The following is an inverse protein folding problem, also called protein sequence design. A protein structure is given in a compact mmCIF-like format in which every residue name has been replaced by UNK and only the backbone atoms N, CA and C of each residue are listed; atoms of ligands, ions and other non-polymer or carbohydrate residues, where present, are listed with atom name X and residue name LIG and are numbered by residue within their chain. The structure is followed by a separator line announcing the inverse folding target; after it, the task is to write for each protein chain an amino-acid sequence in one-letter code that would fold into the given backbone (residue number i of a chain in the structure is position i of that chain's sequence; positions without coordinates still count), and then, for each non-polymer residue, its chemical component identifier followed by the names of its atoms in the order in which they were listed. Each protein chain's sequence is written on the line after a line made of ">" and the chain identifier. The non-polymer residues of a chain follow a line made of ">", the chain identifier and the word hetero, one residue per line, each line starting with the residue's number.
data_IF_705595693722
#
_entry.id   IF_705595693722
#
_cell.length_a   1.000
_cell.length_b   1.000
_cell.length_c   1.000
_cell.angle_alpha   90.00
_cell.angle_beta   90.00
_cell.angle_gamma   90.00
#
_symmetry.space_group_name_H-M   'P 1'
#
loop_
_entity.id
_entity.type
_entity.pdbx_description
1 polymer ?
#
# COMPACT_ATOMS: atom_id res chain seq x y z
N UNK A 1 8.76 66.14 -5.65
CA UNK A 1 8.30 64.88 -5.55
C UNK A 1 7.62 63.99 -4.91
N UNK A 2 6.89 63.27 -5.50
CA UNK A 2 5.52 62.57 -4.73
C UNK A 2 5.67 61.78 -3.90
N UNK A 3 4.63 61.86 -3.35
CA UNK A 3 4.63 60.33 -2.05
C UNK A 3 3.98 59.48 -2.58
N UNK A 4 4.80 58.15 -1.77
CA UNK A 4 4.32 56.69 -2.09
C UNK A 4 3.26 56.15 -1.18
N UNK A 5 2.20 56.27 -2.01
CA UNK A 5 1.36 55.95 -1.32
C UNK A 5 1.42 54.06 -1.51
N UNK A 6 1.35 53.79 0.11
CA UNK A 6 1.08 52.40 0.48
C UNK A 6 -0.25 51.53 0.29
N UNK A 7 -0.41 50.80 -0.72
CA UNK A 7 -2.03 50.60 -0.65
C UNK A 7 -2.02 49.51 0.02
N UNK A 8 -2.98 48.88 1.50
CA UNK A 8 -2.96 48.46 2.48
C UNK A 8 -4.22 47.78 1.74
N UNK A 9 -4.14 46.38 0.97
CA UNK A 9 -5.74 45.95 1.14
C UNK A 9 -6.08 45.25 1.90
N UNK A 10 -7.05 45.49 2.40
CA UNK A 10 -8.12 45.54 3.12
C UNK A 10 -8.88 43.65 3.12
N UNK A 11 -8.16 43.09 3.66
CA UNK A 11 -8.80 41.46 3.47
C UNK A 11 -10.67 41.22 3.97
N UNK A 12 -11.04 40.85 3.08
CA UNK A 12 -12.98 40.76 3.26
C UNK A 12 -13.06 39.48 3.51
N UNK A 13 -13.50 39.67 5.34
CA UNK A 13 -13.81 38.65 6.26
C UNK A 13 -14.88 38.24 5.54
N UNK A 14 -14.61 37.36 4.82
CA UNK A 14 -16.36 36.26 4.26
C UNK A 14 -16.91 35.84 5.95
N UNK A 15 -17.89 36.51 6.80
CA UNK A 15 -18.34 35.55 8.06
C UNK A 15 -19.27 33.96 6.68
N UNK A 16 -19.05 33.59 7.46
CA UNK A 16 -19.67 31.85 7.17
C UNK A 16 -20.60 31.90 7.41
N UNK A 17 -21.86 32.51 7.47
CA UNK A 17 -23.00 31.85 8.37
C UNK A 17 -23.70 30.43 7.18
N UNK A 18 -23.43 29.64 8.55
CA UNK A 18 -24.09 27.99 8.28
C UNK A 18 -25.34 28.52 8.67
N UNK A 19 -26.06 28.46 7.51
CA UNK A 19 -27.50 28.19 7.23
C UNK A 19 -28.00 26.77 7.24
N UNK A 20 -28.22 26.32 8.34
CA UNK A 20 -28.65 25.03 8.61
C UNK A 20 -30.46 24.58 7.76
N UNK A 21 -30.13 24.40 6.57
CA UNK A 21 -31.61 24.00 5.62
C UNK A 21 -31.06 22.79 5.82
N UNK A 22 -32.02 21.74 6.66
CA UNK A 22 -32.21 21.20 6.66
C UNK A 22 -31.74 19.46 6.11
N UNK A 23 -30.21 19.28 6.34
CA UNK A 23 -29.68 18.41 6.09
C UNK A 23 -29.80 17.48 7.49
N UNK A 24 -30.29 16.80 7.67
CA UNK A 24 -30.15 15.91 8.38
C UNK A 24 -29.04 15.17 8.89
N UNK A 25 -28.28 15.33 9.73
CA UNK A 25 -26.91 14.97 10.60
C UNK A 25 -26.28 13.54 10.75
N UNK A 26 -27.57 12.47 10.44
CA UNK A 26 -27.72 11.17 10.84
C UNK A 26 -28.52 10.80 9.62
N UNK A 27 -28.30 10.53 8.61
CA UNK A 27 -28.36 9.47 7.67
C UNK A 27 -28.73 7.92 8.07
N UNK A 28 -29.30 7.29 7.73
CA UNK A 28 -29.82 5.86 7.74
C UNK A 28 -29.85 5.04 6.77
N UNK A 29 -28.74 4.48 6.53
CA UNK A 29 -28.53 3.50 5.50
C UNK A 29 -28.53 2.07 6.45
N UNK A 30 -28.74 1.07 4.74
CA UNK A 30 -29.44 -0.12 4.68
C UNK A 30 -27.88 -0.75 5.32
N UNK A 31 -28.36 -1.93 5.74
CA UNK A 31 -27.83 -3.03 6.18
C UNK A 31 -26.60 -3.17 5.12
N UNK A 32 -26.95 -3.55 3.89
CA UNK A 32 -26.17 -4.00 2.94
C UNK A 32 -25.16 -2.19 2.56
N UNK A 33 -25.53 -1.40 2.56
CA UNK A 33 -25.15 -0.13 2.46
C UNK A 33 -24.09 -0.04 3.24
N UNK A 34 -24.06 -0.15 4.75
CA UNK A 34 -22.94 0.06 5.42
C UNK A 34 -21.76 -1.12 5.62
N UNK A 35 -22.64 -2.96 4.79
CA UNK A 35 -21.89 -4.03 4.65
C UNK A 35 -20.67 -3.84 3.84
N UNK A 36 -21.25 -3.25 2.42
CA UNK A 36 -20.64 -2.33 0.98
C UNK A 36 -19.38 -1.54 1.86
N UNK A 37 -19.64 -0.40 2.49
CA UNK A 37 -18.45 0.65 2.92
C UNK A 37 -17.85 0.32 3.79
N UNK A 38 -18.48 -0.95 4.52
CA UNK A 38 -17.26 -1.82 5.37
C UNK A 38 -16.30 -2.38 4.57
N UNK A 39 -16.30 -2.98 3.66
CA UNK A 39 -15.74 -3.77 2.41
C UNK A 39 -14.55 -2.46 2.21
N UNK A 40 -14.50 -1.45 2.07
CA UNK A 40 -13.57 0.03 1.99
C UNK A 40 -13.12 -0.30 0.48
N UNK A 41 -12.90 1.09 0.03
CA UNK A 41 -12.69 1.28 -0.86
C UNK A 41 -10.71 1.05 -1.82
N UNK A 42 -10.37 0.23 -1.57
CA UNK A 42 -9.11 0.15 -2.10
C UNK A 42 -8.69 0.77 -3.50
N UNK A 43 -7.85 1.80 -3.51
CA UNK A 43 -7.88 2.92 -4.67
C UNK A 43 -7.29 1.78 -5.88
N UNK A 44 -7.46 2.37 -7.09
CA UNK A 44 -6.80 1.62 -8.67
C UNK A 44 -5.53 1.57 -8.49
N UNK A 45 -5.03 2.97 -8.00
CA UNK A 45 -3.79 2.83 -7.57
C UNK A 45 -2.79 2.10 -6.61
N UNK A 46 -3.36 1.71 -5.57
CA UNK A 46 -3.37 0.48 -4.82
C UNK A 46 -3.33 -0.90 -5.52
N UNK A 47 -4.44 -1.16 -5.89
CA UNK A 47 -4.56 -2.31 -6.54
C UNK A 47 -3.47 -2.54 -7.91
N UNK A 48 -3.08 -1.63 -8.97
CA UNK A 48 -1.42 -1.13 -9.50
C UNK A 48 -0.12 -1.39 -9.07
N UNK A 49 -0.18 -0.89 -7.64
CA UNK A 49 1.13 -2.00 -6.61
C UNK A 49 0.57 -2.76 -6.10
N UNK A 50 -0.01 -3.44 -5.96
CA UNK A 50 -0.50 -4.97 -5.48
C UNK A 50 0.35 -5.76 -6.98
N UNK A 51 -0.41 -5.69 -7.60
CA UNK A 51 -0.21 -6.56 -8.96
C UNK A 51 1.34 -6.44 -9.39
N UNK A 52 1.54 -5.17 -9.16
CA UNK A 52 3.18 -5.02 -9.37
C UNK A 52 4.20 -5.55 -8.73
N UNK A 53 3.96 -5.63 -7.09
CA UNK A 53 4.81 -6.57 -6.36
C UNK A 53 4.43 -7.71 -6.13
N UNK A 54 3.47 -7.93 -6.72
CA UNK A 54 3.08 -9.82 -7.19
C UNK A 54 4.13 -10.32 -8.58
N UNK A 55 4.27 -9.37 -9.39
CA UNK A 55 5.13 -9.75 -10.52
C UNK A 55 6.40 -10.09 -10.12
N UNK A 56 6.65 -9.01 -9.06
CA UNK A 56 8.11 -8.48 -8.87
C UNK A 56 8.61 -10.18 -7.68
N UNK A 57 7.51 -10.72 -7.00
CA UNK A 57 7.66 -11.76 -6.33
C UNK A 57 7.87 -12.67 -7.28
N UNK A 58 6.61 -12.88 -8.04
CA UNK A 58 7.34 -13.95 -9.18
C UNK A 58 8.21 -14.16 -10.07
N UNK A 59 8.43 -12.99 -10.18
CA UNK A 59 10.45 -12.76 -10.55
C UNK A 59 11.28 -13.21 -10.03
N UNK A 60 11.17 -13.11 -8.73
CA UNK A 60 11.91 -13.63 -7.70
C UNK A 60 12.41 -14.87 -7.49
N UNK A 61 11.11 -15.39 -7.39
CA UNK A 61 10.69 -16.40 -7.30
C UNK A 61 11.10 -17.47 -8.25
N UNK A 62 10.81 -17.41 -9.67
CA UNK A 62 11.52 -17.88 -10.82
C UNK A 62 13.43 -18.12 -10.59
N UNK A 63 13.90 -16.73 -10.75
CA UNK A 63 15.40 -16.32 -10.01
C UNK A 63 16.22 -17.24 -9.44
N UNK A 64 14.92 -17.63 -7.96
CA UNK A 64 15.86 -18.79 -7.13
C UNK A 64 15.59 -19.96 -7.24
N UNK A 65 14.37 -20.47 -8.16
CA UNK A 65 14.09 -21.56 -8.74
C UNK A 65 15.08 -22.28 -9.88
N UNK A 66 15.93 -21.09 -10.42
CA UNK A 66 17.05 -21.10 -11.30
C UNK A 66 18.60 -22.00 -10.21
N UNK A 67 18.54 -21.76 -9.09
CA UNK A 67 19.79 -22.38 -8.34
C UNK A 67 19.49 -23.69 -7.77
N UNK A 68 20.84 -24.27 -7.94
CA UNK A 68 20.27 -25.57 -8.16
C UNK A 68 20.31 -26.46 -6.37
N UNK A 69 20.20 -25.25 -5.72
CA UNK A 69 20.59 -26.13 -3.89
C UNK A 69 18.88 -26.50 -3.51
N UNK A 70 18.52 -27.42 -3.62
CA UNK A 70 17.43 -28.08 -3.01
C UNK A 70 17.04 -27.98 -1.34
N UNK A 71 18.19 -27.00 -0.77
CA UNK A 71 17.54 -26.85 0.76
C UNK A 71 16.85 -25.52 0.30
N UNK A 72 17.38 -24.71 -0.69
CA UNK A 72 17.10 -23.29 -0.61
C UNK A 72 16.13 -22.52 -1.77
N UNK A 73 15.12 -23.68 -2.12
CA UNK A 73 13.71 -24.12 -2.53
C UNK A 73 12.86 -23.02 -1.81
N UNK A 74 12.15 -21.77 -2.53
CA UNK A 74 11.04 -20.83 -1.64
C UNK A 74 10.24 -21.85 -1.91
N UNK A 75 8.86 -22.06 -0.89
CA UNK A 75 7.73 -22.32 -0.91
C UNK A 75 7.14 -21.84 -2.12
N UNK A 76 5.95 -23.24 -2.56
CA UNK A 76 5.33 -22.31 -3.73
C UNK A 76 4.18 -21.33 -3.05
N UNK A 77 3.82 -21.11 -2.47
CA UNK A 77 2.78 -20.25 -1.72
C UNK A 77 3.39 -19.53 -0.48
N UNK A 78 4.64 -18.87 -0.76
CA UNK A 78 5.24 -18.16 0.19
C UNK A 78 4.21 -16.84 0.70
N UNK A 79 2.97 -16.43 -0.27
CA UNK A 79 2.28 -15.60 0.05
C UNK A 79 0.90 -15.82 0.93
N UNK A 80 0.64 -18.03 0.96
CA UNK A 80 0.20 -18.41 1.95
C UNK A 80 0.09 -19.30 2.65
N UNK A 81 1.49 -18.98 3.07
CA UNK A 81 2.37 -19.59 4.34
C UNK A 81 2.18 -19.02 5.59
N UNK A 82 1.24 -19.46 6.45
CA UNK A 82 1.10 -19.02 7.96
C UNK A 82 2.07 -18.62 8.93
N UNK A 83 3.16 -19.99 8.58
CA UNK A 83 4.13 -19.69 9.38
C UNK A 83 5.31 -18.73 9.54
N UNK A 84 5.27 -17.46 10.63
CA UNK A 84 5.77 -16.20 10.52
C UNK A 84 7.17 -16.86 10.52
N UNK A 85 8.05 -17.82 11.02
CA UNK A 85 9.19 -17.48 10.96
C UNK A 85 9.64 -17.56 9.95
N UNK A 86 9.24 -18.67 8.50
CA UNK A 86 9.63 -18.94 7.35
C UNK A 86 9.09 -17.72 6.73
N UNK A 87 8.07 -16.95 6.87
CA UNK A 87 7.67 -16.34 6.25
C UNK A 87 8.37 -14.76 6.39
N UNK A 88 9.09 -14.43 7.28
CA UNK A 88 10.50 -13.01 8.16
C UNK A 88 11.77 -14.08 6.88
N UNK A 89 12.13 -15.06 6.91
CA UNK A 89 13.22 -15.82 6.45
C UNK A 89 13.42 -15.26 5.46
N UNK A 90 12.41 -16.29 4.25
CA UNK A 90 11.80 -15.65 2.95
C UNK A 90 11.90 -14.07 2.51
N UNK A 91 11.19 -13.10 3.22
CA UNK A 91 11.05 -11.82 2.92
C UNK A 91 12.51 -11.37 3.00
N UNK A 92 13.13 -11.57 3.99
CA UNK A 92 14.72 -10.85 4.45
C UNK A 92 15.53 -11.38 3.07
N UNK A 93 15.40 -12.71 2.96
CA UNK A 93 16.09 -12.71 1.70
C UNK A 93 15.66 -12.58 0.39
N UNK A 94 14.22 -12.26 0.03
CA UNK A 94 13.55 -11.07 -0.53
C UNK A 94 14.61 -9.60 -1.10
N UNK A 95 14.33 -9.05 -0.09
CA UNK A 95 14.55 -7.65 0.19
C UNK A 95 16.28 -7.34 0.12
N UNK A 96 16.81 -8.77 0.90
CA UNK A 96 18.21 -8.74 -0.21
C UNK A 96 18.46 -8.93 -1.68
N UNK A 97 17.98 -9.76 -2.39
CA UNK A 97 18.27 -10.34 -3.81
C UNK A 97 17.40 -9.34 -4.38
N UNK A 98 16.01 -8.98 -4.28
CA UNK A 98 15.29 -8.03 -5.48
C UNK A 98 16.26 -6.95 -5.82
N UNK A 99 16.03 -7.09 -7.00
CA UNK A 99 16.90 -6.21 -7.87
C UNK A 99 15.92 -5.64 -8.92
N UNK A 100 16.07 -4.26 -9.62
CA UNK A 100 16.01 -2.99 -10.54
C UNK A 100 16.02 -4.33 -12.44
N UNK A 101 15.24 -4.01 -13.11
CA UNK A 101 15.51 -4.43 -14.52
C UNK A 101 17.26 -4.49 -15.14
N UNK A 102 17.37 -2.80 -14.47
CA UNK A 102 18.89 -2.72 -14.70
C UNK A 102 20.21 -3.28 -13.78
N UNK A 103 19.79 -4.44 -12.85
CA UNK A 103 20.34 -5.05 -11.56
C UNK A 103 20.62 -4.33 -10.82
N UNK A 104 20.68 -2.98 -10.58
CA UNK A 104 20.67 -1.99 -9.38
C UNK A 104 19.53 -2.71 -8.42
N UNK A 105 20.30 -2.32 -6.65
CA UNK A 105 19.16 -2.51 -5.58
C UNK A 105 18.36 -1.63 -5.77
N UNK A 106 16.81 -2.19 -5.12
CA UNK A 106 16.03 -1.05 -5.35
C UNK A 106 15.95 0.27 -4.04
N UNK A 107 15.50 1.20 -4.22
CA UNK A 107 15.69 2.20 -3.35
C UNK A 107 14.68 1.40 -1.63
N UNK A 108 14.96 2.14 -0.73
CA UNK A 108 14.16 1.45 0.47
C UNK A 108 12.78 1.79 -0.08
N UNK A 109 12.09 3.06 -0.10
CA UNK A 109 10.84 3.68 -0.15
C UNK A 109 10.32 2.80 -1.07
N UNK A 110 10.98 2.04 -2.28
CA UNK A 110 10.45 1.20 -3.26
C UNK A 110 10.17 -0.09 -2.71
N UNK A 111 11.47 -0.54 -2.00
CA UNK A 111 10.80 -1.99 -1.43
C UNK A 111 10.45 -2.23 -0.31
N UNK A 112 9.78 -0.78 0.12
CA UNK A 112 8.75 -0.95 1.19
C UNK A 112 7.77 -0.89 0.64
N UNK A 113 7.50 0.16 -0.86
CA UNK A 113 6.23 -0.10 -1.29
C UNK A 113 6.05 -1.94 -1.54
N UNK A 114 6.64 -2.41 -2.09
CA UNK A 114 6.66 -3.62 -2.42
C UNK A 114 6.36 -4.60 -1.00
N UNK A 115 7.04 -4.30 0.00
CA UNK A 115 6.77 -5.40 0.80
C UNK A 115 4.75 -4.70 1.33
N UNK A 116 4.33 -3.89 1.16
CA UNK A 116 3.21 -3.29 1.58
C UNK A 116 1.82 -3.88 0.80
N UNK A 117 2.63 -3.93 -0.62
CA UNK A 117 1.93 -4.72 -1.97
C UNK A 117 1.75 -5.87 -1.27
N UNK A 118 2.81 -6.73 -1.09
CA UNK A 118 2.65 -8.02 -0.81
C UNK A 118 2.14 -8.72 0.64
N UNK A 119 2.07 -7.59 1.49
CA UNK A 119 1.42 -7.78 2.85
C UNK A 119 -0.28 -7.78 2.67
N UNK A 120 -0.39 -7.08 1.67
CA UNK A 120 -2.25 -6.46 1.32
C UNK A 120 -2.69 -7.94 0.52
N UNK A 121 -1.83 -8.20 -0.52
CA UNK A 121 -2.53 -9.45 -0.90
C UNK A 121 -2.09 -10.67 0.14
N UNK A 122 -1.62 -11.16 0.54
CA UNK A 122 -1.38 -12.08 2.05
C UNK A 122 -2.65 -11.57 3.13
N UNK A 123 -2.84 -10.80 3.44
CA UNK A 123 -3.91 -10.68 4.31
C UNK A 123 -5.47 -11.12 3.02
N UNK A 124 -5.61 -10.80 1.80
CA UNK A 124 -6.30 -11.15 1.32
C UNK A 124 -6.85 -12.46 0.86
N UNK A 125 -5.84 -13.50 0.99
CA UNK A 125 -5.87 -14.31 0.86
C UNK A 125 -6.09 -15.16 2.22
N UNK A 126 -6.37 -14.51 3.48
CA UNK A 126 -6.57 -14.91 4.63
C UNK A 126 -5.58 -15.14 5.61
N UNK A 127 -4.40 -14.56 5.55
CA UNK A 127 -3.10 -14.76 6.39
C UNK A 127 -2.79 -13.53 7.53
N UNK A 128 -3.01 -13.97 8.78
CA UNK A 128 -2.81 -12.68 9.50
C UNK A 128 -1.61 -12.56 10.04
N UNK A 129 -0.14 -12.69 9.37
CA UNK A 129 0.86 -12.81 10.36
C UNK A 129 1.54 -11.33 9.65
N UNK A 130 2.12 -11.19 10.87
CA UNK A 130 3.08 -9.59 10.97
C UNK A 130 4.31 -9.81 10.43
N UNK A 131 4.08 -9.13 9.01
CA UNK A 131 5.10 -9.12 7.91
C UNK A 131 6.97 -7.88 9.30
N UNK A 132 6.23 -7.49 9.64
CA UNK A 132 7.36 -6.29 10.46
C UNK A 132 7.64 -6.42 12.27
N UNK A 133 7.13 -7.51 12.28
CA UNK A 133 7.47 -8.07 13.87
C UNK A 133 8.95 -8.25 14.18
#
# INVERSE_FOLDING_TARGET
>A
MADSSSSIRKGKKSSITLATVGSKRILYYSKDALDVAAQGVVSKKTLCINEWAQKILDRWIQFRATIEDPSEAVPCDLLSCNDPQVLSEWLSKFVMEVRQESGEPYPPRSVQSILFGLYRISRENGIFCNFFR
#
